data_IF_012996428294
#
_entry.id   IF_012996428294
#
_cell.length_a   1.000
_cell.length_b   1.000
_cell.length_c   1.000
_cell.angle_alpha   90.00
_cell.angle_beta   90.00
_cell.angle_gamma   90.00
#
_symmetry.space_group_name_H-M   'P 1'
#
loop_
_entity.id
_entity.type
_entity.pdbx_description
1 polymer ?
#
# COMPACT_ATOMS: atom_id res chain seq x y z
N UNK A 1 19.26 1.85 28.29
CA UNK A 1 19.05 0.34 27.75
C UNK A 1 17.33 0.00 28.23
N UNK A 2 16.63 0.15 27.12
CA UNK A 2 15.03 -0.04 27.83
C UNK A 2 15.21 -1.18 27.04
N UNK A 3 15.12 -2.69 27.40
CA UNK A 3 14.82 -3.81 26.88
C UNK A 3 13.25 -3.93 26.67
N UNK A 4 12.89 -3.58 25.78
CA UNK A 4 11.68 -3.75 24.90
C UNK A 4 10.75 -5.62 25.58
N UNK A 5 10.34 -5.63 26.54
CA UNK A 5 9.79 -7.24 26.28
C UNK A 5 9.20 -7.35 25.28
N UNK A 6 9.82 -8.19 24.51
CA UNK A 6 8.85 -8.70 23.06
C UNK A 6 7.91 -9.97 23.94
N UNK A 7 6.61 -9.41 23.77
CA UNK A 7 5.32 -10.63 24.20
C UNK A 7 5.30 -11.34 22.90
N UNK A 8 5.87 -12.76 23.24
CA UNK A 8 5.47 -14.15 21.90
C UNK A 8 4.67 -14.07 21.31
N UNK A 9 3.57 -13.78 21.65
CA UNK A 9 2.40 -13.22 20.86
C UNK A 9 2.34 -12.40 19.92
N UNK A 10 3.29 -10.83 20.07
CA UNK A 10 3.58 -9.77 19.18
C UNK A 10 4.76 -10.43 17.95
N UNK A 11 5.47 -11.18 17.94
CA UNK A 11 6.73 -11.78 17.04
C UNK A 11 5.54 -13.12 15.80
N UNK A 12 4.53 -13.82 16.55
CA UNK A 12 3.87 -14.40 16.01
C UNK A 12 2.83 -13.74 14.95
N UNK A 13 2.26 -12.28 15.56
CA UNK A 13 1.13 -11.68 14.75
C UNK A 13 2.14 -11.00 13.88
N UNK A 14 3.15 -10.26 13.63
CA UNK A 14 3.89 -9.96 13.06
C UNK A 14 4.06 -10.90 11.56
N UNK A 15 4.15 -11.81 12.11
CA UNK A 15 4.85 -13.34 10.77
C UNK A 15 3.36 -13.59 10.42
N UNK A 16 2.32 -13.47 10.95
CA UNK A 16 1.10 -13.65 10.52
C UNK A 16 0.80 -12.55 9.63
N UNK A 17 1.33 -11.49 9.55
CA UNK A 17 0.77 -9.99 8.84
C UNK A 17 1.86 -10.02 7.59
N UNK A 18 2.87 -10.66 7.94
CA UNK A 18 3.89 -10.26 6.66
C UNK A 18 3.51 -11.11 5.54
N UNK A 19 3.37 -12.32 6.08
CA UNK A 19 2.54 -13.42 4.94
C UNK A 19 1.32 -13.05 4.52
N UNK A 20 0.52 -12.72 4.84
CA UNK A 20 -0.75 -12.35 4.31
C UNK A 20 -0.62 -10.93 3.84
N UNK A 21 0.24 -10.04 4.02
CA UNK A 21 0.72 -8.95 2.73
C UNK A 21 1.52 -9.80 1.58
N UNK A 22 1.72 -10.60 1.67
CA UNK A 22 2.53 -11.41 0.71
C UNK A 22 1.57 -11.98 -0.09
N UNK A 23 0.57 -12.92 0.78
CA UNK A 23 -0.25 -13.39 0.04
C UNK A 23 -1.39 -12.79 -0.35
N UNK A 24 -1.85 -11.33 0.39
CA UNK A 24 -2.58 -10.59 -1.11
C UNK A 24 -2.10 -9.36 -1.89
N UNK A 25 -1.00 -9.59 -2.16
CA UNK A 25 0.01 -9.02 -3.18
C UNK A 25 -0.31 -10.18 -4.37
N UNK A 26 0.23 -11.41 -4.10
CA UNK A 26 -0.43 -12.35 -4.99
C UNK A 26 -1.43 -12.32 -5.66
N UNK A 27 -2.54 -12.55 -4.53
CA UNK A 27 -3.92 -12.73 -4.75
C UNK A 27 -4.44 -11.05 -5.36
N UNK A 28 -4.19 -9.92 -5.57
CA UNK A 28 -4.42 -8.94 -6.18
C UNK A 28 -3.50 -8.96 -7.74
N UNK A 29 -2.61 -9.47 -7.73
CA UNK A 29 -1.81 -10.11 -9.24
C UNK A 29 -2.76 -10.60 -9.95
N UNK A 30 -3.56 -11.76 -9.37
CA UNK A 30 -4.12 -12.64 -9.78
C UNK A 30 -5.71 -12.69 -10.28
N UNK A 31 -6.30 -11.15 -9.40
CA UNK A 31 -7.48 -10.82 -9.18
C UNK A 31 -8.12 -10.07 -10.51
N UNK A 32 -7.47 -10.04 -11.41
CA UNK A 32 -7.35 -8.96 -12.84
C UNK A 32 -8.03 -7.59 -12.68
N UNK A 33 -7.73 -7.26 -11.60
CA UNK A 33 -7.27 -5.91 -11.16
C UNK A 33 -6.01 -5.13 -12.36
N UNK A 34 -7.09 -4.38 -12.68
CA UNK A 34 -6.00 -3.63 -13.90
C UNK A 34 -5.36 -2.33 -13.27
N UNK A 35 -3.96 -1.74 -13.87
CA UNK A 35 -3.45 -0.33 -14.01
C UNK A 35 -4.56 0.43 -14.71
N UNK A 36 -4.68 1.32 -13.84
CA UNK A 36 -4.96 3.05 -14.50
C UNK A 36 -4.88 4.24 -14.19
N UNK A 37 -4.86 5.18 -14.28
CA UNK A 37 -4.38 6.70 -13.95
C UNK A 37 -6.04 6.98 -13.52
N UNK A 38 -5.64 8.32 -12.63
CA UNK A 38 -7.03 8.85 -12.09
C UNK A 38 -8.09 8.86 -12.78
N UNK A 39 -7.78 9.39 -14.05
CA UNK A 39 -8.91 9.90 -15.17
C UNK A 39 -9.47 8.09 -15.84
N UNK A 40 -8.92 7.42 -15.40
CA UNK A 40 -9.44 6.11 -16.11
C UNK A 40 -9.97 5.17 -14.80
N UNK A 41 -9.45 5.32 -13.64
CA UNK A 41 -9.92 4.58 -12.43
C UNK A 41 -11.11 4.36 -12.63
N UNK A 42 -11.01 2.83 -12.04
CA UNK A 42 -13.18 2.18 -12.04
C UNK A 42 -12.88 1.25 -10.92
N UNK A 43 -14.00 1.28 -10.53
CA UNK A 43 -14.09 0.39 -9.47
C UNK A 43 -15.58 -0.27 -9.52
N UNK A 44 -16.14 -1.48 -8.79
CA UNK A 44 -17.42 -2.04 -9.22
C UNK A 44 -18.56 -0.74 -8.34
N UNK A 45 -19.66 -0.47 -9.59
CA UNK A 45 -20.75 0.72 -9.03
C UNK A 45 -21.49 0.14 -8.03
N UNK A 46 -21.93 -1.03 -7.48
CA UNK A 46 -22.69 -1.70 -6.69
C UNK A 46 -22.05 -0.82 -5.16
N UNK A 47 -20.61 -1.39 -5.02
CA UNK A 47 -19.80 -1.13 -3.83
C UNK A 47 -19.63 0.31 -3.79
N UNK A 48 -18.71 0.59 -4.75
CA UNK A 48 -17.90 1.86 -5.07
C UNK A 48 -18.59 3.29 -5.56
N UNK A 49 -18.48 4.41 -5.34
CA UNK A 49 -18.25 5.29 -5.72
C UNK A 49 -17.34 6.13 -6.14
N UNK A 50 -17.24 6.69 -7.38
CA UNK A 50 -16.22 6.74 -8.32
C UNK A 50 -16.17 8.68 -8.06
N UNK A 51 -15.05 8.89 -7.48
CA UNK A 51 -15.23 10.64 -7.56
C UNK A 51 -14.66 11.60 -8.69
N UNK A 52 -14.69 12.69 -8.29
CA UNK A 52 -14.04 13.54 -10.12
C UNK A 52 -13.08 13.33 -9.59
N UNK A 53 -12.04 13.29 -8.63
CA UNK A 53 -10.54 13.16 -8.81
C UNK A 53 -10.05 11.53 -9.15
N UNK A 54 -10.89 10.46 -9.37
CA UNK A 54 -10.86 9.56 -9.63
C UNK A 54 -10.41 8.63 -8.56
N UNK A 55 -10.78 8.74 -7.34
CA UNK A 55 -10.91 7.87 -6.13
C UNK A 55 -12.06 6.83 -6.40
N UNK A 56 -12.24 6.23 -5.45
CA UNK A 56 -13.07 5.25 -4.84
C UNK A 56 -13.73 5.31 -3.57
N UNK A 57 -14.49 6.10 -3.34
CA UNK A 57 -15.21 5.88 -2.08
C UNK A 57 -16.29 4.59 -1.64
N UNK A 58 -16.09 3.95 -0.82
CA UNK A 58 -16.75 3.18 -0.08
C UNK A 58 -18.68 3.47 -0.04
N UNK A 59 -19.52 3.30 -0.78
CA UNK A 59 -21.00 3.67 -0.62
C UNK A 59 -21.43 3.00 1.21
N UNK A 60 -22.14 4.01 1.29
CA UNK A 60 -22.77 4.43 2.77
C UNK A 60 -23.69 2.45 3.26
N UNK A 61 -23.19 2.08 4.43
CA UNK A 61 -24.15 0.72 4.51
C UNK A 61 -23.14 -0.57 4.05
N UNK A 62 -22.36 -0.21 3.02
CA UNK A 62 -21.39 -1.07 2.66
C UNK A 62 -20.29 -1.23 3.80
N UNK A 63 -20.36 -2.88 4.00
CA UNK A 63 -19.37 -3.26 5.12
C UNK A 63 -17.99 -3.22 4.42
N UNK A 64 -17.20 -2.32 5.41
CA UNK A 64 -15.34 -1.89 4.69
C UNK A 64 -14.86 -3.65 4.12
N UNK A 65 -15.10 -4.78 5.22
CA UNK A 65 -13.98 -6.60 4.58
C UNK A 65 -15.32 -6.66 3.31
N UNK A 66 -16.45 -5.89 3.27
CA UNK A 66 -17.17 -6.71 1.39
C UNK A 66 -16.68 -5.61 0.24
N UNK A 67 -16.12 -4.54 0.53
CA UNK A 67 -15.56 -3.68 -0.21
C UNK A 67 -14.23 -4.02 -0.59
N UNK A 68 -13.34 -4.10 0.43
CA UNK A 68 -11.94 -5.16 0.24
C UNK A 68 -11.94 -6.25 -0.62
N UNK A 69 -12.53 -7.10 0.10
CA UNK A 69 -12.67 -8.68 -0.75
C UNK A 69 -13.39 -8.45 -2.03
N UNK A 70 -14.08 -7.57 -2.05
CA UNK A 70 -14.45 -7.42 -3.48
C UNK A 70 -13.79 -7.50 -4.79
N UNK A 71 -12.82 -6.68 -4.41
CA UNK A 71 -11.35 -6.24 -5.28
C UNK A 71 -10.79 -7.50 -5.48
N UNK A 72 -10.46 -8.85 -4.61
CA UNK A 72 -10.24 -9.52 -5.09
C UNK A 72 -10.93 -10.44 -5.71
N UNK A 73 -12.18 -10.77 -5.13
CA UNK A 73 -12.80 -11.52 -5.76
C UNK A 73 -13.23 -11.34 -7.35
N UNK A 74 -13.76 -9.85 -7.65
CA UNK A 74 -14.24 -9.03 -8.84
C UNK A 74 -13.41 -8.26 -9.44
N UNK A 75 -11.93 -8.27 -9.60
CA UNK A 75 -10.76 -7.70 -9.98
C UNK A 75 -11.27 -6.97 -11.34
N UNK A 76 -11.35 -7.85 -12.43
CA UNK A 76 -12.01 -7.32 -13.81
C UNK A 76 -12.79 -6.00 -13.59
N UNK A 77 -13.21 -5.92 -12.44
CA UNK A 77 -13.96 -4.44 -12.37
C UNK A 77 -13.44 -3.15 -12.02
N UNK A 78 -12.15 -3.33 -11.75
CA UNK A 78 -11.21 -2.51 -10.98
C UNK A 78 -10.45 -1.92 -11.98
N UNK A 79 -9.93 -1.06 -11.61
CA UNK A 79 -8.88 -0.47 -12.21
C UNK A 79 -8.33 0.96 -11.58
N UNK A 80 -6.79 0.81 -10.94
CA UNK A 80 -6.48 2.33 -10.25
C UNK A 80 -5.18 2.01 -10.04
N UNK A 81 -4.16 3.04 -9.24
CA UNK A 81 -2.52 3.31 -9.67
C UNK A 81 -2.06 2.53 -8.31
N UNK A 82 -0.81 2.06 -8.37
CA UNK A 82 0.20 1.37 -7.70
C UNK A 82 0.08 2.13 -6.29
N UNK A 83 -0.15 2.77 -5.63
CA UNK A 83 -0.48 3.43 -4.36
C UNK A 83 -1.60 2.78 -3.53
N UNK A 84 -2.34 3.39 -4.36
CA UNK A 84 -4.29 2.55 -4.49
C UNK A 84 -3.85 1.09 -4.40
N UNK A 85 -3.63 0.86 -5.20
CA UNK A 85 -3.05 -0.79 -5.05
C UNK A 85 -2.14 -1.43 -3.79
N UNK A 86 -0.72 -0.25 -3.16
CA UNK A 86 -0.77 -0.92 -2.07
C UNK A 86 -1.32 -0.74 -0.59
N UNK A 87 -2.27 0.24 -0.59
CA UNK A 87 -3.58 0.64 0.22
C UNK A 87 -4.31 -0.62 0.00
N UNK A 88 -4.70 -1.11 -0.57
CA UNK A 88 -5.54 -2.29 -0.75
C UNK A 88 -4.89 -3.67 -0.06
N UNK A 89 -3.58 -3.89 -0.89
CA UNK A 89 -3.00 -5.09 -0.32
C UNK A 89 -2.81 -5.10 1.09
N UNK A 90 -2.53 -3.73 1.94
CA UNK A 90 -2.22 -3.57 3.65
C UNK A 90 -4.23 -4.13 3.84
N UNK A 91 -4.85 -3.25 3.18
CA UNK A 91 -5.73 -3.62 3.84
C UNK A 91 -6.76 -4.98 3.75
N UNK A 92 -6.00 -5.54 2.98
CA UNK A 92 -6.74 -7.83 2.69
C UNK A 92 -6.18 -7.65 3.63
N UNK A 93 -5.03 -8.13 3.48
CA UNK A 93 -4.01 -8.81 4.57
C UNK A 93 -4.02 -8.30 6.19
N UNK A 94 -4.39 -7.05 6.41
CA UNK A 94 -4.86 -6.72 7.88
C UNK A 94 -6.45 -7.22 8.08
N UNK A 95 -7.48 -7.18 7.36
CA UNK A 95 -8.96 -8.01 7.05
C UNK A 95 -8.68 -9.28 7.69
N UNK A 96 -8.25 -10.03 6.85
CA UNK A 96 -7.56 -11.86 7.04
C UNK A 96 -6.98 -11.93 8.55
N UNK A 97 -6.13 -11.00 8.59
CA UNK A 97 -5.33 -11.27 10.01
C UNK A 97 -6.01 -11.03 11.17
N UNK A 98 -6.80 -9.80 11.31
CA UNK A 98 -7.41 -9.03 12.33
C UNK A 98 -8.90 -9.66 12.64
N UNK A 99 -9.45 -10.46 11.05
CA UNK A 99 -10.89 -10.65 11.09
C UNK A 99 -12.10 -9.56 10.26
N UNK A 100 -12.52 -9.97 10.09
CA UNK A 100 -14.18 -8.94 9.79
C UNK A 100 -14.54 -8.30 10.59
N UNK A 101 -14.91 -8.75 11.87
CA UNK A 101 -15.37 -8.36 12.60
C UNK A 101 -14.59 -7.05 13.38
N UNK A 102 -13.75 -6.95 13.38
CA UNK A 102 -12.38 -5.83 13.94
C UNK A 102 -12.33 -5.12 12.89
N UNK A 103 -12.35 -5.74 11.69
CA UNK A 103 -12.14 -4.83 10.83
C UNK A 103 -13.51 -3.87 10.39
N UNK A 104 -14.01 -4.15 10.24
CA UNK A 104 -15.46 -3.48 10.20
C UNK A 104 -15.72 -2.55 11.29
N UNK A 105 -15.25 -3.00 12.21
CA UNK A 105 -15.40 -1.87 13.77
C UNK A 105 -14.26 -0.58 12.96
N UNK A 106 -13.50 -1.19 12.95
CA UNK A 106 -12.04 -0.21 12.86
C UNK A 106 -11.93 0.66 11.67
N UNK A 107 -12.40 -0.09 10.59
CA UNK A 107 -11.93 0.80 9.43
C UNK A 107 -13.09 0.61 8.56
N UNK A 108 -14.14 2.27 9.02
CA UNK A 108 -15.13 2.49 8.30
C UNK A 108 -14.62 4.01 7.43
N UNK A 109 -15.79 4.23 6.55
CA UNK A 109 -15.59 4.97 5.84
C UNK A 109 -14.36 5.06 4.36
N UNK A 110 -14.25 3.77 4.05
CA UNK A 110 -12.80 3.83 3.28
C UNK A 110 -13.21 4.39 1.95
N UNK A 111 -11.59 5.18 1.78
CA UNK A 111 -11.80 5.95 0.70
C UNK A 111 -10.39 5.51 -0.01
N UNK A 112 -10.31 4.91 -1.17
CA UNK A 112 -9.10 4.72 -2.26
C UNK A 112 -8.62 5.46 -2.99
N UNK A 113 -7.38 6.23 -2.70
CA UNK A 113 -7.18 7.15 -3.56
C UNK A 113 -5.84 7.32 -3.40
N UNK A 114 -4.33 7.01 -4.41
CA UNK A 114 -3.43 7.64 -4.04
C UNK A 114 -2.72 6.80 -2.68
N UNK A 115 -2.11 7.32 -1.61
CA UNK A 115 -1.77 6.83 -0.91
C UNK A 115 -2.54 7.51 0.82
N UNK A 116 -3.83 7.79 0.39
CA UNK A 116 -5.02 7.83 0.88
C UNK A 116 -5.21 6.11 2.25
N UNK A 117 -4.88 6.60 3.24
CA UNK A 117 -5.94 5.71 3.79
C UNK A 117 -6.19 5.91 5.39
N UNK A 118 -7.23 5.13 5.97
CA UNK A 118 -7.71 5.28 7.14
C UNK A 118 -6.59 5.13 8.04
N UNK A 119 -6.63 5.79 9.42
CA UNK A 119 -6.13 6.35 10.34
C UNK A 119 -5.55 5.08 10.85
N UNK A 120 -6.64 4.40 11.43
CA UNK A 120 -6.04 3.12 11.64
C UNK A 120 -4.98 1.98 10.99
N UNK A 121 -4.82 2.18 9.84
CA UNK A 121 -3.76 1.33 9.33
C UNK A 121 -2.16 1.34 9.83
N UNK A 122 -1.79 2.71 9.98
CA UNK A 122 -0.86 3.19 10.63
C UNK A 122 0.06 2.38 9.93
N UNK A 123 1.36 3.34 9.67
CA UNK A 123 2.52 2.56 8.52
C UNK A 123 3.41 3.58 9.50
N UNK A 124 4.43 2.55 9.45
CA UNK A 124 5.76 2.86 10.17
C UNK A 124 6.52 2.76 8.73
N UNK A 125 7.79 3.43 9.00
CA UNK A 125 8.89 3.83 7.80
C UNK A 125 10.00 3.37 8.66
N UNK A 126 10.92 2.53 7.29
CA UNK A 126 12.30 2.19 8.03
C UNK A 126 12.74 3.16 6.43
N UNK A 127 14.32 4.00 7.07
CA UNK A 127 15.13 4.45 6.05
C UNK A 127 16.70 3.65 5.48
N UNK A 128 16.58 2.88 6.10
CA UNK A 128 17.90 1.56 5.73
C UNK A 128 16.95 -0.32 5.32
N UNK A 129 17.20 -0.09 4.10
CA UNK A 129 17.08 -1.20 3.09
C UNK A 129 17.48 -2.01 3.24
N UNK A 130 19.09 -2.48 4.56
CA UNK A 130 18.62 -3.90 5.11
C UNK A 130 18.18 -3.88 6.20
N UNK A 131 17.36 -3.12 6.64
CA UNK A 131 15.94 -3.37 7.95
C UNK A 131 14.83 -3.75 6.73
N UNK A 132 14.39 -4.01 5.66
CA UNK A 132 13.84 -4.06 5.04
C UNK A 132 13.19 -5.64 4.84
N UNK A 133 12.20 -6.20 5.35
CA UNK A 133 11.95 -7.49 5.12
C UNK A 133 10.18 -7.63 4.08
N UNK A 134 10.41 -9.23 3.95
CA UNK A 134 9.05 -9.62 3.18
C UNK A 134 7.94 -9.15 3.67
N UNK A 135 7.17 -8.50 3.12
CA UNK A 135 5.55 -8.32 3.15
C UNK A 135 5.81 -6.60 3.51
N UNK A 136 6.77 -5.83 3.67
CA UNK A 136 7.04 -4.65 3.40
C UNK A 136 6.62 -3.75 1.92
N UNK A 137 6.51 -2.75 1.77
CA UNK A 137 6.67 -1.91 1.08
C UNK A 137 7.49 -1.58 0.59
N UNK A 138 8.04 -1.35 -0.44
CA UNK A 138 9.12 -0.54 -0.94
C UNK A 138 8.92 0.15 -2.56
N UNK A 139 10.43 1.28 -2.62
CA UNK A 139 9.83 2.26 -3.81
C UNK A 139 11.19 2.05 -4.83
N UNK A 140 10.74 1.87 -5.95
CA UNK A 140 11.78 1.58 -7.18
C UNK A 140 11.98 3.00 -7.72
N UNK A 141 12.89 3.95 -7.61
CA UNK A 141 12.66 5.20 -7.87
C UNK A 141 12.98 5.12 -9.45
N UNK A 142 12.90 5.92 -10.48
CA UNK A 142 13.31 6.49 -11.83
C UNK A 142 13.71 8.11 -11.96
N UNK A 143 14.99 8.47 -11.55
CA UNK A 143 15.06 9.58 -11.17
C UNK A 143 15.23 10.50 -13.05
N UNK A 144 15.20 9.93 -14.23
CA UNK A 144 15.28 10.31 -15.14
C UNK A 144 14.36 10.20 -16.17
N UNK A 145 12.77 9.85 -15.62
CA UNK A 145 11.28 9.62 -16.16
C UNK A 145 11.24 10.84 -17.33
N UNK A 146 10.30 10.58 -18.36
CA UNK A 146 10.35 10.58 -19.30
C UNK A 146 8.99 12.08 -18.83
N UNK A 147 9.29 13.57 -19.06
CA UNK A 147 8.88 14.75 -17.91
C UNK A 147 7.46 14.70 -18.51
N UNK A 148 6.68 13.74 -19.47
CA UNK A 148 5.27 13.80 -20.22
C UNK A 148 4.81 12.14 -19.94
N UNK A 149 5.35 11.75 -18.73
CA UNK A 149 5.09 10.84 -17.96
C UNK A 149 5.62 10.38 -16.75
N UNK A 150 4.56 11.11 -15.84
CA UNK A 150 4.84 10.99 -14.25
C UNK A 150 4.58 9.77 -14.03
N UNK A 151 3.45 9.07 -14.08
CA UNK A 151 3.22 7.74 -13.86
C UNK A 151 4.52 6.91 -13.72
N UNK A 152 5.82 7.14 -14.51
CA UNK A 152 6.72 6.09 -14.03
C UNK A 152 8.12 6.84 -13.56
N UNK A 153 7.36 7.82 -12.80
CA UNK A 153 8.65 8.59 -11.85
C UNK A 153 9.25 7.67 -11.20
N UNK A 154 8.77 6.02 -10.93
CA UNK A 154 9.18 5.08 -9.79
C UNK A 154 7.55 4.51 -9.84
N UNK A 155 7.77 2.78 -9.30
CA UNK A 155 6.52 1.94 -8.60
C UNK A 155 7.09 1.70 -7.11
N UNK A 156 5.75 1.15 -6.93
CA UNK A 156 5.74 0.95 -5.61
C UNK A 156 5.56 -0.54 -5.45
N UNK A 157 6.33 -1.13 -4.80
CA UNK A 157 6.19 -2.54 -4.75
C UNK A 157 6.05 -3.41 -3.44
N UNK A 158 5.25 -4.35 -3.07
CA UNK A 158 5.80 -4.76 -2.03
C UNK A 158 6.73 -6.42 -2.14
N UNK A 159 7.34 -6.28 -1.26
CA UNK A 159 8.83 -7.00 -1.19
C UNK A 159 8.45 -8.49 -0.55
N UNK A 160 8.76 -9.33 -1.80
CA UNK A 160 8.40 -10.94 -1.32
C UNK A 160 9.52 -11.68 -1.51
N UNK A 161 9.65 -12.85 -1.24
CA UNK A 161 10.53 -14.06 -0.70
C UNK A 161 11.29 -13.86 -2.50
N UNK A 162 12.96 -14.45 -1.68
CA UNK A 162 13.24 -15.19 -3.21
C UNK A 162 13.92 -13.73 -4.33
N UNK A 163 13.92 -12.74 -3.49
CA UNK A 163 13.77 -11.41 -4.47
C UNK A 163 12.97 -11.10 -5.30
N UNK A 164 11.78 -11.57 -4.77
CA UNK A 164 10.61 -10.93 -5.52
C UNK A 164 9.70 -9.34 -5.14
N UNK A 165 9.37 -9.24 -6.53
CA UNK A 165 8.30 -8.10 -5.93
C UNK A 165 7.00 -7.89 -6.85
N UNK A 166 6.17 -7.63 -5.98
CA UNK A 166 4.44 -7.07 -7.12
C UNK A 166 4.74 -5.92 -6.94
N UNK A 167 4.81 -5.48 -8.34
CA UNK A 167 4.25 -3.93 -8.61
C UNK A 167 3.20 -4.08 -9.43
N UNK A 168 2.30 -3.39 -8.98
CA UNK A 168 0.97 -3.22 -9.69
C UNK A 168 0.47 -2.62 -11.33
N UNK A 169 0.43 -3.52 -12.12
CA UNK A 169 0.30 -3.22 -13.76
C UNK A 169 1.92 -3.86 -14.29
N UNK A 170 2.87 -4.16 -13.27
CA UNK A 170 4.37 -4.40 -13.73
C UNK A 170 3.99 -6.26 -13.51
N UNK A 171 3.63 -6.46 -12.10
CA UNK A 171 3.00 -8.26 -11.82
C UNK A 171 4.29 -8.47 -10.78
N UNK A 172 3.97 -9.85 -10.73
CA UNK A 172 4.94 -10.44 -9.54
C UNK A 172 6.51 -10.30 -10.59
N UNK A 173 7.75 -9.91 -10.35
CA UNK A 173 8.79 -10.22 -10.77
C UNK A 173 10.22 -9.94 -9.99
N UNK A 174 11.14 -10.20 -10.25
CA UNK A 174 12.76 -9.34 -9.69
C UNK A 174 12.77 -8.13 -10.04
N UNK A 175 13.70 -7.49 -9.26
CA UNK A 175 14.16 -5.83 -9.17
C UNK A 175 14.75 -5.62 -10.38
N UNK A 176 15.11 -6.56 -10.86
CA UNK A 176 15.85 -6.43 -12.68
C UNK A 176 14.82 -5.67 -13.54
N UNK A 177 13.86 -6.73 -13.68
CA UNK A 177 13.11 -6.42 -14.46
C UNK A 177 11.75 -5.48 -14.19
N UNK A 178 11.68 -4.80 -12.82
CA UNK A 178 11.16 -3.21 -12.42
C UNK A 178 12.22 -2.58 -12.80
N UNK A 179 13.02 -2.30 -12.52
CA UNK A 179 14.19 -1.15 -12.95
C UNK A 179 14.29 -1.38 -14.71
N UNK A 180 14.16 -2.53 -15.06
CA UNK A 180 14.71 -2.15 -16.52
C UNK A 180 13.10 -1.43 -17.14
N UNK A 181 12.17 -1.95 -16.71
CA UNK A 181 10.44 -1.44 -16.77
C UNK A 181 10.85 -0.12 -16.66
N UNK A 182 10.63 0.68 -15.79
CA UNK A 182 10.93 1.84 -15.95
C UNK A 182 12.14 2.60 -16.52
N UNK A 183 13.42 1.87 -16.67
CA UNK A 183 14.52 2.79 -17.37
C UNK A 183 14.34 2.59 -19.18
N UNK A 184 13.22 1.94 -19.47
CA UNK A 184 12.60 2.12 -20.67
C UNK A 184 11.84 3.50 -20.94
N UNK A 185 11.33 4.26 -20.00
CA UNK A 185 10.52 5.32 -19.92
C UNK A 185 11.19 6.98 -19.40
N UNK A 186 12.68 6.67 -19.57
CA UNK A 186 12.89 7.50 -19.05
C UNK A 186 13.15 8.68 -20.87
N UNK A 187 13.96 10.09 -20.41
CA UNK A 187 14.11 10.67 -21.21
C UNK A 187 15.34 10.17 -22.62
N UNK A 188 14.86 10.89 -23.98
CA UNK A 188 16.30 10.40 -24.71
C UNK A 188 17.73 10.56 -24.27
N UNK A 189 18.59 8.84 -24.00
CA UNK A 189 19.54 9.53 -24.14
C UNK A 189 20.66 9.47 -22.64
N UNK A 190 19.08 9.24 -21.97
CA UNK A 190 19.73 9.08 -20.09
C UNK A 190 20.41 7.66 -20.03
N UNK A 191 21.74 8.14 -18.79
CA UNK A 191 22.39 7.37 -18.50
C UNK A 191 22.07 6.70 -16.90
N UNK A 192 21.57 7.07 -16.12
CA UNK A 192 20.94 6.91 -14.74
C UNK A 192 20.07 6.07 -14.96
N UNK A 193 20.46 4.75 -14.15
CA UNK A 193 19.42 3.91 -13.67
C UNK A 193 18.22 4.28 -12.51
N UNK A 194 17.27 3.46 -13.03
CA UNK A 194 15.99 3.15 -11.78
C UNK A 194 16.75 2.36 -10.71
N UNK A 195 16.14 2.98 -9.65
CA UNK A 195 17.10 2.01 -8.40
C UNK A 195 16.08 1.38 -7.45
N UNK A 196 16.43 0.55 -6.59
CA UNK A 196 15.36 0.25 -5.32
C UNK A 196 15.75 1.54 -4.19
N UNK A 197 14.77 2.11 -3.36
CA UNK A 197 15.34 3.24 -2.76
C UNK A 197 15.58 2.72 -1.42
N UNK A 198 15.88 3.45 -0.27
CA UNK A 198 16.32 3.10 0.82
C UNK A 198 15.79 2.83 1.98
N UNK A 199 14.10 3.51 1.34
CA UNK A 199 12.62 3.45 2.35
C UNK A 199 11.49 2.10 2.22
N UNK A 200 11.53 2.14 3.28
CA UNK A 200 10.53 0.26 3.26
C UNK A 200 9.09 1.06 4.39
N UNK A 201 8.04 0.74 3.84
CA UNK A 201 6.85 1.28 4.73
C UNK A 201 6.54 -0.38 5.19
N UNK A 202 5.58 -0.66 6.43
CA UNK A 202 4.93 -1.20 6.83
C UNK A 202 3.68 -0.83 7.77
N UNK A 203 3.07 -1.76 7.67
CA UNK A 203 1.90 -1.67 9.01
C UNK A 203 2.46 -1.57 10.78
N UNK A 204 2.02 -0.98 11.16
CA UNK A 204 2.33 -0.99 13.20
C UNK A 204 1.77 -2.37 13.20
N UNK A 205 2.31 -3.18 13.46
CA UNK A 205 1.47 -4.65 13.76
C UNK A 205 1.52 -5.07 15.09
N UNK A 206 2.03 -4.37 16.24
CA UNK A 206 1.79 -4.32 17.40
C UNK A 206 0.51 -3.32 17.87
N UNK A 207 0.08 -2.48 17.09
CA UNK A 207 -1.52 -1.49 17.34
C UNK A 207 -2.24 -2.79 16.07
N UNK A 208 -1.83 -3.30 15.27
CA UNK A 208 -2.97 -3.90 14.34
C UNK A 208 -3.28 -5.27 15.71
N UNK A 209 -2.41 -5.33 16.18
CA UNK A 209 -2.42 -6.93 16.82
C UNK A 209 -3.64 -6.32 17.97
N UNK A 210 -3.34 -4.83 18.50
CA UNK A 210 -3.84 -4.41 19.51
C UNK A 210 -5.64 -4.34 19.17
N UNK A 211 -5.68 -3.96 18.23
CA UNK A 211 -7.14 -3.79 17.51
C UNK A 211 -8.17 -5.39 17.36
N UNK A 212 -7.34 -6.12 17.17
CA UNK A 212 -8.01 -7.78 16.71
C UNK A 212 -8.21 -8.67 17.98
N UNK A 213 -7.65 -7.66 19.14
CA UNK A 213 -8.18 -7.90 20.56
C UNK A 213 -9.40 -7.08 21.07
N UNK A 214 -9.93 -6.15 20.68
CA UNK A 214 -10.86 -5.21 20.74
C UNK A 214 -10.39 -3.95 21.51
N UNK A 215 -9.31 -3.94 21.50
CA UNK A 215 -8.71 -2.86 22.34
C UNK A 215 -9.00 -1.38 21.42
N UNK A 216 -9.16 -0.30 22.60
CA UNK A 216 -9.54 1.13 22.16
C UNK A 216 -8.26 1.38 21.46
N UNK A 217 -8.30 1.92 20.21
CA UNK A 217 -7.59 2.62 19.41
C UNK A 217 -6.47 3.48 20.38
N UNK A 218 -5.62 3.41 20.52
CA UNK A 218 -4.31 4.26 21.56
C UNK A 218 -3.96 5.58 20.55
N UNK A 219 -3.92 6.69 20.87
CA UNK A 219 -3.36 8.00 20.23
C UNK A 219 -2.11 7.63 19.69
N UNK A 220 -2.22 8.21 17.92
CA UNK A 220 -1.01 8.23 17.10
C UNK A 220 0.08 8.63 18.19
N UNK A 221 1.58 7.86 18.18
CA UNK A 221 2.74 8.46 18.80
C UNK A 221 3.14 9.51 17.60
N UNK A 222 3.21 10.68 17.88
CA UNK A 222 3.91 11.98 17.27
C UNK A 222 4.89 11.48 16.48
N UNK A 223 5.94 10.54 16.93
CA UNK A 223 7.26 9.88 16.57
C UNK A 223 6.99 9.31 15.64
N UNK A 224 5.80 8.56 15.02
CA UNK A 224 5.28 8.04 14.11
C UNK A 224 4.65 8.76 12.99
N UNK A 225 4.57 10.15 13.13
CA UNK A 225 3.92 10.62 12.40
C UNK A 225 4.87 11.58 11.46
N UNK A 226 6.18 11.41 11.79
CA UNK A 226 7.13 11.32 10.36
C UNK A 226 6.40 11.30 9.01
N UNK A 227 6.11 12.98 8.91
CA UNK A 227 5.01 12.79 7.21
C UNK A 227 5.85 11.90 6.64
N UNK A 228 4.95 10.28 6.17
CA UNK A 228 5.41 9.66 5.00
C UNK A 228 5.15 10.24 3.90
N UNK A 229 5.30 10.93 3.43
CA UNK A 229 5.86 11.48 1.75
C UNK A 229 6.30 9.90 1.50
N UNK A 230 6.03 8.70 1.67
CA UNK A 230 6.72 7.78 0.66
C UNK A 230 6.22 8.09 -0.68
N UNK A 231 7.42 8.48 -1.45
CA UNK A 231 7.30 8.67 -2.98
C UNK A 231 5.96 8.41 -3.92
N UNK A 232 5.45 10.21 -4.29
CA UNK A 232 4.19 10.27 -4.93
C UNK A 232 4.19 9.99 -6.18
N UNK A 233 3.74 9.00 -5.93
CA UNK A 233 3.07 9.02 -7.99
C UNK A 233 1.09 9.44 -7.80
N UNK A 234 1.09 10.71 -7.86
CA UNK A 234 -0.24 11.05 -7.95
C UNK A 234 0.02 13.09 -8.24
N UNK A 235 -0.89 13.31 -9.02
CA UNK A 235 -0.12 14.76 -9.40
C UNK A 235 -0.18 16.06 -8.33
N UNK A 236 -0.61 15.76 -7.03
CA UNK A 236 -1.00 16.58 -5.81
C UNK A 236 -0.22 16.45 -4.85
N UNK A 237 0.72 17.58 -4.04
CA UNK A 237 1.38 17.63 -3.09
C UNK A 237 0.47 17.94 -2.00
N UNK A 238 -0.04 17.37 -0.96
CA UNK A 238 -0.86 17.69 -0.02
C UNK A 238 0.33 18.33 1.02
N UNK A 239 0.11 19.28 1.10
CA UNK A 239 1.18 19.81 3.14
C UNK A 239 0.25 20.04 3.45
N UNK A 240 -0.26 18.68 4.67
CA UNK A 240 -0.92 18.67 5.15
C UNK A 240 0.00 19.91 7.00
N UNK A 241 -0.88 20.98 6.74
CA UNK A 241 -0.52 22.12 7.88
C UNK A 241 -1.27 21.98 8.97
N UNK A 242 -0.78 20.96 9.97
CA UNK A 242 -1.87 20.92 11.05
C UNK A 242 -1.18 22.44 11.97
N UNK A 243 -2.16 23.36 11.95
CA UNK A 243 -2.34 24.35 12.34
C UNK A 243 -2.36 24.12 14.06
N UNK A 244 -1.27 25.17 14.59
CA UNK A 244 -1.09 24.92 15.74
C UNK A 244 -2.05 24.99 16.72
#
# INVERSE_FOLDING_TARGET
>A
MSYYYQHPGAVGFERKMRAAIMEAAAALNASGADFAVYEDSRGNPQLWTRTANGGLQLRKGVLPSVGISDIFRNGHLYAFECGTAMVIVLYMATLEVIGENAFNTYFQDLFLWDWHYHSNLRLIATHHISEASPGDVVYFKNPDHAPDKVEWQGENAIMLEDGLYYGHGIGIAPAEVIIDSLNQERYPGSLTSAYLTNEALHPDFAYLQSLSLGREPSPVDPRHLESTIFSRIGTQSYIHHLKR
#
